data_IF_757701561062
#
_entry.id   IF_757701561062
#
_cell.length_a   1.000
_cell.length_b   1.000
_cell.length_c   1.000
_cell.angle_alpha   90.00
_cell.angle_beta   90.00
_cell.angle_gamma   90.00
#
_symmetry.space_group_name_H-M   'P 1'
#
loop_
_entity.id
_entity.type
_entity.pdbx_description
1 polymer ?
#
# COMPACT_ATOMS: atom_id res chain seq x y z
N UNK A 1 -20.24 -17.49 -3.76
CA UNK A 1 -18.61 -18.13 -4.07
C UNK A 1 -17.99 -17.00 -4.10
N UNK A 2 -16.68 -16.68 -3.24
CA UNK A 2 -16.25 -15.31 -3.44
C UNK A 2 -15.77 -15.04 -5.12
N UNK A 3 -15.74 -13.58 -5.15
CA UNK A 3 -15.39 -13.24 -6.37
C UNK A 3 -13.66 -13.78 -6.49
N UNK A 4 -13.30 -14.19 -8.08
CA UNK A 4 -11.92 -14.47 -8.23
C UNK A 4 -10.86 -12.95 -8.10
N UNK A 5 -11.51 -11.73 -8.14
CA UNK A 5 -10.92 -10.35 -7.89
C UNK A 5 -10.77 -10.56 -6.31
N UNK A 6 -11.62 -10.54 -5.44
CA UNK A 6 -11.69 -10.78 -4.25
C UNK A 6 -10.34 -11.89 -3.70
N UNK A 7 -10.88 -12.77 -4.36
CA UNK A 7 -9.60 -13.94 -4.13
C UNK A 7 -8.55 -13.45 -4.54
N UNK A 8 -7.83 -12.71 -5.28
CA UNK A 8 -6.47 -11.94 -5.87
C UNK A 8 -5.99 -11.15 -4.76
N UNK A 9 -7.45 -10.34 -4.20
CA UNK A 9 -6.50 -8.95 -3.26
C UNK A 9 -6.40 -9.61 -1.99
N UNK A 10 -7.06 -10.52 -1.65
CA UNK A 10 -7.13 -11.41 -0.06
C UNK A 10 -5.98 -12.24 -0.52
N UNK A 11 -5.26 -12.74 -1.67
CA UNK A 11 -3.83 -13.72 -1.60
C UNK A 11 -2.69 -12.67 -1.12
N UNK A 12 -3.05 -11.13 -2.16
CA UNK A 12 -1.90 -10.63 -1.81
C UNK A 12 -2.03 -9.77 -0.88
N UNK A 13 -2.96 -9.25 0.54
CA UNK A 13 -2.90 -9.51 1.65
C UNK A 13 -2.39 -10.20 2.28
N UNK A 14 -2.87 -11.25 2.06
CA UNK A 14 -2.70 -12.49 3.04
C UNK A 14 -0.44 -12.59 3.11
N UNK A 15 -0.32 -12.87 1.89
CA UNK A 15 1.27 -12.53 1.45
C UNK A 15 2.29 -11.42 2.20
N UNK A 16 1.64 -10.30 2.29
CA UNK A 16 2.01 -9.40 2.91
C UNK A 16 1.83 -9.85 4.47
N UNK A 17 0.86 -10.19 5.39
CA UNK A 17 0.98 -10.38 6.75
C UNK A 17 1.89 -11.93 7.09
N UNK A 18 2.02 -12.27 6.41
CA UNK A 18 2.92 -13.74 5.95
C UNK A 18 4.75 -12.95 6.05
N UNK A 19 4.85 -12.53 5.12
CA UNK A 19 5.93 -11.96 5.26
C UNK A 19 6.32 -10.93 6.66
N UNK A 20 5.35 -9.92 6.78
CA UNK A 20 5.32 -8.75 8.09
C UNK A 20 5.81 -10.53 9.13
N UNK A 21 4.64 -11.03 9.65
CA UNK A 21 4.94 -12.00 10.65
C UNK A 21 6.21 -12.80 10.60
N UNK A 22 6.79 -13.07 9.54
CA UNK A 22 8.24 -13.73 8.98
C UNK A 22 9.46 -12.60 9.82
N UNK A 23 9.56 -11.26 9.24
CA UNK A 23 10.23 -10.13 9.54
C UNK A 23 10.44 -9.76 10.77
N UNK A 24 8.99 -10.49 11.99
CA UNK A 24 8.85 -9.74 12.82
C UNK A 24 9.31 -10.93 14.18
N UNK A 25 9.74 -11.67 13.73
CA UNK A 25 9.96 -12.90 14.23
C UNK A 25 11.53 -12.87 14.85
N UNK A 26 11.43 -12.42 15.99
CA UNK A 26 13.54 -12.55 16.74
C UNK A 26 14.35 -13.33 15.74
N UNK A 27 15.46 -12.91 14.92
CA UNK A 27 15.69 -13.73 13.85
C UNK A 27 16.45 -14.65 14.95
N UNK A 28 16.26 -16.14 14.26
CA UNK A 28 17.34 -17.24 14.26
C UNK A 28 18.05 -16.91 12.84
N UNK A 29 19.15 -15.84 13.44
CA UNK A 29 20.30 -15.64 12.88
C UNK A 29 21.23 -16.73 12.14
N UNK A 30 20.42 -17.06 11.35
CA UNK A 30 21.57 -17.64 10.43
C UNK A 30 22.04 -16.64 9.23
N UNK A 31 23.17 -16.08 9.57
CA UNK A 31 24.07 -15.30 9.44
C UNK A 31 24.06 -14.73 7.97
N UNK A 32 23.55 -13.93 7.03
CA UNK A 32 23.39 -13.49 5.74
C UNK A 32 24.79 -12.57 5.66
N UNK A 33 25.36 -12.53 6.57
CA UNK A 33 26.61 -11.73 6.31
C UNK A 33 26.13 -9.90 5.75
N UNK A 34 24.76 -9.60 6.19
CA UNK A 34 24.18 -8.36 5.48
C UNK A 34 24.26 -7.52 6.84
N UNK A 35 24.61 -6.22 6.33
CA UNK A 35 24.49 -5.06 7.68
C UNK A 35 22.66 -5.13 7.66
N UNK A 36 22.92 -4.89 8.93
CA UNK A 36 21.13 -4.70 9.60
C UNK A 36 20.06 -3.93 8.98
N UNK A 37 20.88 -3.07 8.73
CA UNK A 37 20.03 -1.71 7.32
C UNK A 37 19.64 -2.26 6.47
N UNK A 38 20.26 -2.83 5.59
CA UNK A 38 19.88 -3.49 4.39
C UNK A 38 18.94 -4.37 4.55
N UNK A 39 19.00 -5.35 5.13
CA UNK A 39 18.12 -6.19 5.79
C UNK A 39 16.40 -5.27 5.73
N UNK A 40 16.58 -4.84 6.79
CA UNK A 40 15.68 -3.92 7.25
C UNK A 40 14.98 -3.22 6.09
N UNK A 41 15.44 -2.28 5.06
CA UNK A 41 15.14 -2.05 3.76
C UNK A 41 14.42 -2.92 3.35
N UNK A 42 15.15 -4.18 2.74
CA UNK A 42 14.69 -5.02 1.99
C UNK A 42 13.81 -5.42 2.32
N UNK A 43 13.52 -6.06 3.68
CA UNK A 43 12.07 -6.17 4.20
C UNK A 43 10.70 -5.61 3.76
N UNK A 44 11.18 -4.19 3.96
CA UNK A 44 9.83 -2.83 4.16
C UNK A 44 9.61 -2.68 3.17
N UNK A 45 10.77 -2.93 2.06
CA UNK A 45 10.69 -3.02 0.45
C UNK A 45 9.45 -4.22 0.35
N UNK A 46 10.17 -5.28 0.32
CA UNK A 46 8.95 -6.51 -0.21
C UNK A 46 7.83 -6.27 0.41
N UNK A 47 7.77 -6.02 1.58
CA UNK A 47 5.69 -6.12 2.14
C UNK A 47 5.54 -5.04 1.59
N UNK A 48 5.82 -3.58 1.28
CA UNK A 48 5.57 -2.62 0.55
C UNK A 48 4.60 -2.75 -1.00
N UNK A 49 5.90 -3.30 -1.62
CA UNK A 49 5.76 -3.61 -2.93
C UNK A 49 4.57 -4.94 -3.35
N UNK A 50 4.29 -5.44 -2.01
CA UNK A 50 3.01 -6.59 -2.08
C UNK A 50 1.79 -5.75 -1.80
N UNK A 51 1.48 -5.10 -0.69
CA UNK A 51 0.69 -3.79 -0.94
C UNK A 51 0.46 -3.09 -2.13
N UNK A 52 1.78 -2.15 -2.59
CA UNK A 52 1.12 -1.56 -3.67
C UNK A 52 0.69 -2.49 -4.74
N UNK A 53 0.99 -3.68 -5.04
CA UNK A 53 0.32 -4.86 -6.05
C UNK A 53 -0.81 -5.23 -5.41
N UNK A 54 -1.46 -4.87 -4.32
CA UNK A 54 -2.77 -5.36 -3.10
C UNK A 54 -3.60 -4.18 -3.92
N UNK A 55 -3.15 -3.08 -3.59
CA UNK A 55 -3.94 -1.81 -4.82
C UNK A 55 -4.03 -1.49 -6.03
N UNK A 56 -3.32 -2.20 -6.38
CA UNK A 56 -3.60 -2.06 -8.13
C UNK A 56 -5.03 -3.07 -8.63
N UNK A 57 -4.36 -4.60 -7.39
CA UNK A 57 -5.57 -5.65 -8.12
C UNK A 57 -7.17 -5.03 -7.34
N UNK A 58 -6.82 -4.04 -6.50
CA UNK A 58 -7.97 -3.79 -5.68
C UNK A 58 -9.24 -2.76 -6.67
N UNK A 59 -8.16 -2.28 -7.29
CA UNK A 59 -9.02 -0.65 -8.40
C UNK A 59 -9.35 -1.62 -9.59
N UNK A 60 -9.08 -3.00 -10.20
CA UNK A 60 -9.40 -3.52 -10.79
C UNK A 60 -10.59 -4.17 -10.38
N UNK A 61 -10.53 -4.80 -9.23
CA UNK A 61 -12.12 -5.25 -8.63
C UNK A 61 -13.10 -4.49 -9.05
N UNK A 62 -12.86 -3.32 -7.63
CA UNK A 62 -14.03 -2.18 -8.66
C UNK A 62 -14.52 -1.79 -9.33
N UNK A 63 -13.37 -1.47 -10.39
CA UNK A 63 -13.82 -1.91 -11.92
C UNK A 63 -14.45 -2.75 -12.49
N UNK A 64 -14.26 -4.29 -11.73
CA UNK A 64 -15.04 -5.67 -12.65
C UNK A 64 -16.28 -5.27 -11.88
N UNK A 65 -16.48 -5.28 -10.62
CA UNK A 65 -18.17 -5.30 -9.83
C UNK A 65 -18.50 -4.27 -10.32
N UNK A 66 -18.28 -3.43 -11.28
CA UNK A 66 -19.17 -1.87 -12.10
C UNK A 66 -18.73 -2.74 -13.47
N UNK A 67 -18.98 -3.91 -13.45
CA UNK A 67 -18.95 -3.86 -15.19
C UNK A 67 -17.87 -4.02 -16.31
N UNK A 68 -17.05 -2.95 -15.88
CA UNK A 68 -16.08 -2.47 -16.62
C UNK A 68 -15.19 -3.86 -17.05
N UNK A 69 -15.51 -5.08 -17.74
CA UNK A 69 -14.58 -6.53 -18.06
C UNK A 69 -13.36 -6.13 -18.78
N UNK A 70 -12.66 -5.22 -19.13
CA UNK A 70 -11.12 -5.05 -19.47
C UNK A 70 -10.53 -4.40 -18.64
N UNK A 71 -10.70 -2.81 -17.97
CA UNK A 71 -10.26 -1.81 -17.59
C UNK A 71 -9.22 -2.46 -16.48
N UNK A 72 -7.91 -2.03 -16.50
CA UNK A 72 -6.71 -2.15 -14.97
C UNK A 72 -6.59 -0.72 -14.87
N UNK A 73 -7.24 0.28 -13.92
CA UNK A 73 -7.11 1.24 -13.46
C UNK A 73 -5.81 1.07 -12.61
N UNK A 74 -4.96 2.09 -12.31
CA UNK A 74 -3.37 1.97 -11.45
C UNK A 74 -3.41 3.13 -10.52
N UNK A 75 -4.23 4.29 -11.17
CA UNK A 75 -4.68 5.34 -9.92
C UNK A 75 -6.04 5.42 -9.78
N UNK A 76 -6.74 6.23 -8.29
CA UNK A 76 -7.94 6.80 -8.21
C UNK A 76 -8.30 7.57 -9.59
N UNK A 77 -7.53 8.52 -9.89
CA UNK A 77 -7.60 8.67 -10.78
C UNK A 77 -8.46 8.18 -12.49
N UNK A 78 -8.11 7.75 -12.59
CA UNK A 78 -8.28 6.29 -14.01
C UNK A 78 -9.51 5.75 -12.97
N UNK A 79 -9.61 4.99 -12.38
CA UNK A 79 -10.57 4.59 -11.49
C UNK A 79 -12.14 5.01 -11.93
N UNK A 80 -11.82 6.30 -11.26
CA UNK A 80 -13.46 7.59 -11.22
C UNK A 80 -13.28 7.99 -12.56
N UNK A 81 -12.48 8.11 -13.77
CA UNK A 81 -13.08 8.56 -14.88
C UNK A 81 -13.48 6.89 -15.92
N UNK A 82 -13.49 5.72 -15.27
CA UNK A 82 -14.59 5.00 -15.85
C UNK A 82 -15.65 4.93 -15.63
N UNK A 83 -16.70 5.68 -14.92
CA UNK A 83 -17.78 6.14 -14.44
C UNK A 83 -18.34 7.38 -15.02
N UNK A 84 -19.33 7.38 -15.13
CA UNK A 84 -20.47 8.43 -15.64
C UNK A 84 -21.48 8.89 -14.52
N UNK A 85 -21.07 8.40 -13.53
CA UNK A 85 -22.35 8.33 -12.29
C UNK A 85 -21.63 7.75 -11.04
N UNK A 86 -22.01 8.35 -10.01
CA UNK A 86 -21.54 8.67 -8.66
C UNK A 86 -20.90 6.69 -8.31
N UNK A 87 -20.20 6.58 -7.83
CA UNK A 87 -20.04 4.73 -7.13
C UNK A 87 -19.26 5.11 -5.50
N UNK A 88 -19.89 4.46 -5.08
CA UNK A 88 -20.11 4.32 -3.67
C UNK A 88 -18.30 4.01 -3.22
N UNK A 89 -17.97 3.33 -3.93
CA UNK A 89 -16.67 2.85 -3.78
C UNK A 89 -15.68 4.27 -4.01
N UNK A 90 -15.65 5.00 -5.02
CA UNK A 90 -14.77 5.45 -5.72
C UNK A 90 -14.96 7.09 -4.41
N UNK A 91 -15.95 7.35 -3.71
CA UNK A 91 -16.31 8.00 -2.98
C UNK A 91 -15.67 7.93 -1.59
N UNK A 92 -15.77 6.71 -1.44
CA UNK A 92 -15.26 6.21 -0.20
C UNK A 92 -13.30 6.40 -0.45
N UNK A 93 -13.02 5.82 -1.39
CA UNK A 93 -11.63 6.23 -1.56
C UNK A 93 -11.14 7.61 -1.92
N UNK A 94 -12.17 8.43 -2.60
CA UNK A 94 -12.09 9.79 -2.46
C UNK A 94 -11.54 10.74 -1.13
N UNK A 95 -12.97 10.08 -0.06
CA UNK A 95 -12.83 10.58 1.25
C UNK A 95 -11.39 10.02 1.81
N UNK A 96 -10.92 8.70 1.93
CA UNK A 96 -9.51 8.19 2.40
C UNK A 96 -8.45 9.01 1.56
N UNK A 97 -8.83 9.72 0.29
CA UNK A 97 -7.28 10.26 -0.35
C UNK A 97 -7.37 11.90 0.11
N UNK A 98 -8.32 12.23 0.83
CA UNK A 98 -8.18 13.74 1.59
C UNK A 98 -7.91 13.55 2.74
N UNK A 99 -7.76 12.36 3.73
CA UNK A 99 -7.63 11.86 4.64
C UNK A 99 -5.92 11.69 4.96
N UNK A 100 -5.51 12.97 5.69
CA UNK A 100 -3.53 12.50 5.42
C UNK A 100 -3.40 10.91 6.47
N UNK A 101 -3.87 10.61 7.32
CA UNK A 101 -3.23 9.46 7.98
C UNK A 101 -4.27 8.19 7.32
N UNK A 102 -4.77 8.05 6.07
CA UNK A 102 -5.42 7.11 5.71
C UNK A 102 -4.43 5.82 5.31
N UNK A 103 -4.92 4.94 5.18
CA UNK A 103 -3.97 3.61 4.17
C UNK A 103 -4.04 4.12 3.09
N UNK A 104 -5.06 4.54 2.23
CA UNK A 104 -4.80 4.99 1.20
C UNK A 104 -3.92 6.45 0.85
N UNK A 105 -3.82 7.22 1.56
CA UNK A 105 -2.79 7.91 1.66
C UNK A 105 -1.32 7.79 1.93
N UNK A 106 -1.06 6.49 3.11
CA UNK A 106 0.16 6.16 3.06
C UNK A 106 0.71 5.08 1.74
N UNK A 107 -0.18 4.26 0.82
CA UNK A 107 0.53 3.70 0.18
C UNK A 107 0.40 4.93 -0.93
N UNK A 108 0.04 5.77 -1.32
CA UNK A 108 0.57 7.23 -2.16
C UNK A 108 1.92 7.10 -2.04
N UNK A 109 2.17 7.59 -0.38
CA UNK A 109 3.52 7.75 -0.15
C UNK A 109 4.52 6.75 -0.61
N UNK A 110 4.47 5.94 -0.10
CA UNK A 110 5.18 4.37 -0.23
C UNK A 110 5.33 4.24 -1.58
N UNK A 111 4.43 4.11 -2.42
CA UNK A 111 4.46 4.23 -3.95
C UNK A 111 5.88 5.36 -4.43
N UNK A 112 5.47 6.79 -4.15
CA UNK A 112 6.59 7.88 -4.36
C UNK A 112 7.62 7.71 -3.70
N UNK A 113 8.26 7.16 -2.60
CA UNK A 113 9.08 7.05 -2.06
C UNK A 113 10.16 5.73 -2.63
N UNK A 114 9.36 4.45 -3.26
CA UNK A 114 10.03 3.74 -3.81
C UNK A 114 10.53 3.62 -5.03
N UNK A 115 9.41 4.61 -5.65
CA UNK A 115 9.82 4.99 -6.95
C UNK A 115 11.29 6.38 -7.74
N UNK A 116 11.20 7.08 -6.51
CA UNK A 116 12.14 8.07 -6.71
C UNK A 116 13.53 7.46 -6.11
N UNK A 117 14.44 8.11 -5.95
CA UNK A 117 16.08 8.03 -5.84
C UNK A 117 15.82 8.76 -4.55
N UNK A 118 16.78 8.59 -3.35
CA UNK A 118 16.66 8.87 -2.09
C UNK A 118 17.08 10.05 -2.05
N UNK A 119 16.40 11.40 -1.51
CA UNK A 119 16.73 12.99 -1.37
C UNK A 119 18.22 12.40 -1.26
N UNK A 120 18.93 13.16 -2.09
CA UNK A 120 20.43 13.56 -1.46
C UNK A 120 20.43 14.44 -0.54
N UNK A 121 20.95 14.21 0.91
CA UNK A 121 21.37 14.36 2.25
C UNK A 121 22.12 15.24 1.62
N UNK A 122 21.76 16.14 1.50
CA UNK A 122 22.36 17.72 1.42
C UNK A 122 23.78 17.78 2.73
N UNK A 123 24.43 17.49 2.73
CA UNK A 123 26.33 17.46 3.63
C UNK A 123 25.82 18.90 3.93
N UNK A 124 25.59 19.11 5.51
CA UNK A 124 25.17 20.36 5.69
C UNK A 124 26.74 20.84 6.24
N UNK A 125 27.83 21.39 6.12
CA UNK A 125 28.79 22.02 6.43
C UNK A 125 28.39 22.49 7.53
N UNK A 126 29.75 22.57 8.80
CA UNK A 126 29.12 22.51 10.33
C UNK A 126 28.32 24.23 10.44
N UNK A 127 28.64 25.20 9.63
CA UNK A 127 28.59 26.54 9.16
C UNK A 127 26.60 27.09 9.35
N UNK A 128 25.86 26.38 9.29
CA UNK A 128 24.55 26.56 8.87
C UNK A 128 23.67 25.66 9.64
N UNK A 129 23.34 26.06 11.01
CA UNK A 129 22.58 25.12 11.80
C UNK A 129 21.16 25.52 11.74
N UNK A 130 20.73 25.58 10.37
CA UNK A 130 19.15 25.47 10.42
C UNK A 130 18.76 24.15 10.34
N UNK A 131 18.36 23.85 11.21
CA UNK A 131 17.72 21.81 10.76
C UNK A 131 16.49 22.34 9.32
N UNK A 132 17.02 22.01 8.42
CA UNK A 132 16.23 21.75 7.31
C UNK A 132 15.79 20.21 8.10
N UNK A 133 14.88 19.57 8.59
CA UNK A 133 14.41 18.33 8.55
C UNK A 133 14.21 17.97 7.11
N UNK A 134 14.91 17.17 6.98
CA UNK A 134 14.54 16.13 5.72
C UNK A 134 13.10 15.45 5.88
N UNK A 135 12.44 15.88 4.99
CA UNK A 135 11.02 14.88 4.74
C UNK A 135 11.04 13.82 5.15
N UNK A 136 10.40 13.45 6.45
CA UNK A 136 10.31 12.25 7.30
C UNK A 136 9.47 11.33 5.93
N UNK A 137 10.04 10.44 5.28
CA UNK A 137 9.81 9.47 4.57
C UNK A 137 8.14 8.46 4.78
N UNK A 138 7.32 8.56 4.20
CA UNK A 138 6.34 7.33 5.28
C UNK A 138 6.91 6.64 6.37
N UNK A 139 6.29 6.58 7.21
CA UNK A 139 6.22 5.10 7.72
C UNK A 139 6.20 3.54 7.49
N UNK A 140 7.73 3.02 6.85
CA UNK A 140 7.97 1.91 6.76
C UNK A 140 8.10 0.71 7.42
N UNK A 141 7.87 1.30 8.59
CA UNK A 141 7.93 0.25 9.90
C UNK A 141 6.41 -1.43 9.45
N UNK A 142 7.55 -1.99 9.86
CA UNK A 142 6.18 -3.42 10.12
C UNK A 142 5.09 -3.17 10.57
N UNK A 143 4.72 -2.19 11.30
CA UNK A 143 3.67 -2.23 12.55
C UNK A 143 3.08 -1.61 11.24
N UNK A 144 3.64 -0.20 10.85
CA UNK A 144 2.42 0.46 9.89
C UNK A 144 2.08 -0.03 8.27
N UNK A 145 2.88 -0.92 8.38
CA UNK A 145 2.47 -1.98 7.07
C UNK A 145 1.35 -3.02 7.12
N UNK A 146 1.40 -3.12 8.68
CA UNK A 146 0.49 -4.55 8.88
C UNK A 146 -0.89 -3.35 9.56
N UNK A 147 -1.02 -2.34 10.29
CA UNK A 147 -2.31 -1.60 10.04
C UNK A 147 -2.58 -1.08 8.21
N UNK A 148 -1.61 -0.59 7.26
CA UNK A 148 -2.70 -0.50 6.06
C UNK A 148 -3.15 -1.72 5.38
N UNK A 149 -2.01 -2.70 5.91
CA UNK A 149 -2.77 -3.81 5.07
C UNK A 149 -4.32 -4.66 5.78
N UNK A 150 -3.86 -4.44 6.95
CA UNK A 150 -5.76 -4.98 7.66
C UNK A 150 -6.54 -3.81 7.44
N UNK A 151 -6.56 -2.42 7.11
CA UNK A 151 -7.12 -1.52 6.73
C UNK A 151 -7.55 -1.87 5.34
N UNK A 152 -6.96 -2.43 4.58
CA UNK A 152 -7.29 -2.53 3.31
C UNK A 152 -7.51 -3.77 3.12
N UNK A 153 -7.62 -5.16 4.38
CA UNK A 153 -8.31 -6.28 4.03
C UNK A 153 -10.00 -6.27 4.51
N UNK A 154 -9.98 -5.11 5.43
CA UNK A 154 -11.33 -4.76 5.99
C UNK A 154 -12.06 -4.11 4.72
N UNK A 155 -11.63 -3.10 3.86
CA UNK A 155 -12.34 -2.76 2.88
C UNK A 155 -12.62 -3.25 1.79
N UNK A 156 -11.95 -4.31 1.39
CA UNK A 156 -11.96 -5.58 0.31
C UNK A 156 -13.17 -6.12 0.79
N UNK A 157 -13.48 -6.84 2.16
CA UNK A 157 -13.93 -7.59 2.53
C UNK A 157 -15.80 -6.65 2.53
N UNK A 158 -15.31 -5.67 3.10
CA UNK A 158 -16.72 -5.33 2.77
C UNK A 158 -17.45 -4.52 1.62
N UNK A 159 -16.44 -4.71 0.21
CA UNK A 159 -16.56 -4.55 -0.86
C UNK A 159 -17.28 -5.63 -1.59
N UNK A 160 -16.77 -6.59 -1.38
CA UNK A 160 -17.15 -7.81 -1.33
C UNK A 160 -18.21 -8.55 -1.09
N UNK A 161 -18.83 -8.02 0.32
CA UNK A 161 -19.89 -8.79 1.10
C UNK A 161 -20.92 -7.53 0.26
N UNK A 162 -20.58 -6.44 -0.31
CA UNK A 162 -22.25 -5.42 -0.92
C UNK A 162 -21.81 -6.36 -1.79
N UNK A 163 -21.65 -6.23 -2.82
CA UNK A 163 -21.60 -6.71 -4.06
C UNK A 163 -21.61 -8.39 -4.45
N UNK A 164 -21.70 -9.22 -3.47
CA UNK A 164 -21.97 -10.72 -3.45
C UNK A 164 -23.57 -10.79 -2.82
N UNK A 165 -24.37 -9.65 -2.29
CA UNK A 165 -25.65 -9.68 -1.77
C UNK A 165 -26.82 -9.54 -3.03
N UNK A 166 -25.85 -9.23 -4.48
CA UNK A 166 -26.40 -8.87 -5.71
C UNK A 166 -26.62 -9.96 -7.00
#
# INVERSE_FOLDING_TARGET
>A
MASTWYSLVSQKLYLAQVLIREFDQPASTASTGLPAAVIGEARSQAVAEVLLRARDVLLTMIARLHQKKTETPHSLAELKALFEYDVAEVETLDSLAQQRDSWWNHLVQLDKALGQPPAQKKTVSADNIIAVAAEEGPDRSLQALEQTRAAMAVFARELEERHGEW
#
